data_IF_281800751866
#
_entry.id   IF_281800751866
#
_cell.length_a   1.000
_cell.length_b   1.000
_cell.length_c   1.000
_cell.angle_alpha   90.00
_cell.angle_beta   90.00
_cell.angle_gamma   90.00
#
_symmetry.space_group_name_H-M   'P 1'
#
loop_
_entity.id
_entity.type
_entity.pdbx_description
1 polymer ?
#
# COMPACT_ATOMS: atom_id res chain seq x y z
N UNK A 1 2.93 -9.26 36.98
CA UNK A 1 1.88 -9.87 35.19
C UNK A 1 2.97 -9.79 34.73
N UNK A 2 3.12 -11.13 34.41
CA UNK A 2 4.46 -11.29 33.17
C UNK A 2 4.47 -10.58 31.96
N UNK A 3 5.09 -9.20 31.32
CA UNK A 3 5.08 -8.90 29.91
C UNK A 3 5.95 -10.22 29.29
N UNK A 4 4.82 -11.04 28.45
CA UNK A 4 5.32 -11.95 27.72
C UNK A 4 6.08 -11.34 26.29
N UNK A 5 7.95 -12.04 26.80
CA UNK A 5 8.74 -12.09 25.85
C UNK A 5 8.47 -12.24 24.63
N UNK A 6 8.32 -11.56 23.79
CA UNK A 6 7.67 -11.64 22.34
C UNK A 6 9.25 -12.54 21.94
N UNK A 7 9.55 -13.68 21.42
CA UNK A 7 10.79 -13.66 20.76
C UNK A 7 10.78 -13.46 19.19
N UNK A 8 11.67 -13.67 18.43
CA UNK A 8 12.00 -13.10 17.60
C UNK A 8 11.17 -13.97 16.33
N UNK A 9 11.20 -15.15 16.40
CA UNK A 9 10.46 -15.77 15.86
C UNK A 9 9.17 -16.27 15.85
N UNK A 10 8.34 -15.25 16.84
CA UNK A 10 6.96 -15.58 17.63
C UNK A 10 6.76 -14.08 16.70
N UNK A 11 7.50 -13.06 16.65
CA UNK A 11 7.29 -11.61 16.42
C UNK A 11 6.93 -11.80 14.29
N UNK A 12 7.87 -12.97 13.68
CA UNK A 12 8.11 -13.06 12.64
C UNK A 12 6.89 -13.67 12.01
N UNK A 13 6.46 -14.37 13.08
CA UNK A 13 5.11 -14.98 12.54
C UNK A 13 4.03 -14.15 12.64
N UNK A 14 3.77 -13.41 13.56
CA UNK A 14 2.69 -12.52 13.95
C UNK A 14 2.96 -11.53 12.66
N UNK A 15 3.91 -11.12 12.65
CA UNK A 15 4.36 -9.89 11.30
C UNK A 15 3.74 -10.36 10.31
N UNK A 16 4.05 -11.76 9.40
CA UNK A 16 3.63 -12.17 8.47
C UNK A 16 2.20 -12.79 8.42
N UNK A 17 1.39 -12.98 9.50
CA UNK A 17 -0.19 -12.84 9.48
C UNK A 17 -0.71 -11.40 9.09
N UNK A 18 0.19 -10.43 10.26
CA UNK A 18 -0.45 -8.82 9.73
C UNK A 18 -0.49 -8.65 8.57
N UNK A 19 1.12 -8.49 7.61
CA UNK A 19 0.98 -8.55 6.18
C UNK A 19 0.26 -8.92 5.35
N UNK A 20 0.07 -10.15 5.30
CA UNK A 20 -0.81 -11.40 4.95
C UNK A 20 -2.37 -10.54 4.68
N UNK A 21 -2.65 -10.04 6.10
CA UNK A 21 -4.57 -9.06 6.09
C UNK A 21 -4.70 -7.78 5.56
N UNK A 22 -2.93 -7.12 6.18
CA UNK A 22 -3.19 -5.53 5.50
C UNK A 22 -3.03 -5.59 3.57
N UNK A 23 -2.14 -6.58 3.30
CA UNK A 23 -1.69 -6.31 2.03
C UNK A 23 -3.75 -7.37 1.62
N UNK A 24 -4.48 -7.95 2.08
CA UNK A 24 -5.75 -8.34 1.44
C UNK A 24 -6.82 -7.28 1.39
N UNK A 25 -6.82 -6.29 2.77
CA UNK A 25 -7.72 -5.32 2.78
C UNK A 25 -7.29 -3.91 1.72
N UNK A 26 -6.22 -3.72 1.77
CA UNK A 26 -5.31 -2.94 0.60
C UNK A 26 -5.92 -3.50 -0.68
N UNK A 27 -6.06 -4.92 -0.99
CA UNK A 27 -6.67 -5.02 -2.56
C UNK A 27 -7.83 -4.66 -2.12
N UNK A 28 -8.72 -5.14 -1.64
CA UNK A 28 -10.09 -4.82 -0.93
C UNK A 28 -10.62 -3.27 -1.43
N UNK A 29 -9.42 -2.89 -0.83
CA UNK A 29 -10.19 -0.99 -0.57
C UNK A 29 -9.57 -0.51 -2.32
N UNK A 30 -8.62 -0.75 -2.72
CA UNK A 30 -8.12 0.05 -3.33
C UNK A 30 -8.07 -0.72 -5.34
N UNK A 31 -8.20 -1.78 -4.74
CA UNK A 31 -8.51 -2.74 -6.83
C UNK A 31 -10.18 -2.96 -6.47
N UNK A 32 -10.78 -3.48 -6.28
CA UNK A 32 -11.96 -4.16 -6.23
C UNK A 32 -13.50 -2.47 -5.27
N UNK A 33 -12.92 -2.04 -4.56
CA UNK A 33 -13.74 -0.80 -3.79
C UNK A 33 -14.87 -1.61 -3.13
N UNK A 34 -14.48 -2.76 -2.29
CA UNK A 34 -14.76 -3.77 -1.54
C UNK A 34 -14.71 -3.88 -0.37
N UNK A 35 -14.28 -3.18 0.86
CA UNK A 35 -13.49 -2.65 2.40
C UNK A 35 -14.23 -4.10 2.84
N UNK A 36 -13.48 -5.05 3.36
CA UNK A 36 -14.03 -5.98 3.75
C UNK A 36 -13.95 -5.74 5.68
N UNK A 37 -13.33 -4.13 5.91
CA UNK A 37 -12.90 -4.07 7.24
C UNK A 37 -13.04 -2.81 7.38
N UNK A 38 -13.05 -1.29 8.65
CA UNK A 38 -13.51 -0.38 8.68
C UNK A 38 -11.72 0.34 8.98
N UNK A 39 -11.66 1.51 8.40
CA UNK A 39 -10.30 2.25 8.78
C UNK A 39 -9.51 1.65 9.99
N UNK A 40 -10.33 1.96 11.02
CA UNK A 40 -10.26 1.92 12.46
C UNK A 40 -9.07 0.81 12.36
N UNK A 41 -10.05 -0.37 11.93
CA UNK A 41 -9.28 -2.20 11.83
C UNK A 41 -7.96 -1.68 11.43
N UNK A 42 -7.83 -1.39 10.05
CA UNK A 42 -6.68 -1.57 9.04
C UNK A 42 -5.60 -0.52 10.06
N UNK A 43 -5.64 0.01 10.46
CA UNK A 43 -4.92 1.41 10.90
C UNK A 43 -4.39 0.74 12.83
N UNK A 44 -5.17 0.32 13.50
CA UNK A 44 -4.77 -0.99 14.30
C UNK A 44 -3.89 -1.67 14.20
N UNK A 45 -4.50 -2.46 12.79
CA UNK A 45 -3.62 -3.46 12.74
C UNK A 45 -1.88 -3.05 11.87
N UNK A 46 -2.20 -1.98 11.58
CA UNK A 46 -0.74 -1.42 10.75
C UNK A 46 0.07 -1.11 11.45
N UNK A 47 -0.14 0.04 12.47
CA UNK A 47 -0.03 0.26 13.82
C UNK A 47 1.08 -1.56 14.68
N UNK A 48 0.10 -1.85 14.80
CA UNK A 48 0.92 -3.51 15.14
C UNK A 48 2.17 -4.12 14.69
N UNK A 49 1.63 -4.23 13.38
CA UNK A 49 3.03 -4.30 12.12
C UNK A 49 3.80 -3.33 12.81
N UNK A 50 3.82 -1.97 12.52
CA UNK A 50 4.96 -1.49 12.60
C UNK A 50 5.58 -1.33 13.97
N UNK A 51 5.05 -1.74 14.99
CA UNK A 51 5.71 -1.77 16.70
C UNK A 51 6.21 -3.12 16.16
N UNK A 52 6.08 -4.13 15.64
CA UNK A 52 6.82 -5.40 15.75
C UNK A 52 7.95 -5.33 14.97
N UNK A 53 8.16 -4.64 13.69
CA UNK A 53 9.03 -4.11 13.11
C UNK A 53 9.99 -3.30 13.48
N UNK A 54 9.54 -2.26 14.13
CA UNK A 54 10.47 -1.52 15.06
C UNK A 54 11.45 -2.17 16.32
N UNK A 55 10.44 -3.26 16.91
CA UNK A 55 10.84 -4.12 18.20
C UNK A 55 11.91 -5.19 17.48
N UNK A 56 12.00 -5.21 15.88
CA UNK A 56 12.83 -6.74 15.75
C UNK A 56 13.03 -6.01 14.22
N UNK A 57 14.21 -5.68 13.83
CA UNK A 57 14.59 -4.64 12.57
C UNK A 57 14.45 -6.34 11.44
N UNK A 58 14.86 -6.88 12.06
CA UNK A 58 15.27 -8.29 11.12
C UNK A 58 14.50 -8.95 10.56
N UNK A 59 13.34 -8.88 11.08
CA UNK A 59 11.82 -9.43 10.41
C UNK A 59 11.26 -8.69 9.09
N UNK A 60 11.44 -7.32 9.13
CA UNK A 60 11.52 -6.39 8.02
C UNK A 60 11.37 -6.89 6.97
N UNK A 61 10.27 -6.94 5.61
CA UNK A 61 10.35 -7.51 4.47
C UNK A 61 10.13 -6.52 3.34
N UNK A 62 11.11 -6.48 1.87
CA UNK A 62 10.92 -5.20 1.42
C UNK A 62 9.35 -4.89 0.75
N UNK A 63 8.64 -6.10 0.75
CA UNK A 63 7.34 -5.96 0.20
C UNK A 63 6.50 -5.61 1.47
N UNK A 64 6.62 -5.48 2.83
CA UNK A 64 5.68 -5.10 3.72
C UNK A 64 4.87 -4.02 3.50
N UNK A 65 3.59 -3.82 4.14
CA UNK A 65 2.83 -2.41 4.05
C UNK A 65 3.77 -1.29 4.67
N UNK A 66 4.56 -1.42 5.54
CA UNK A 66 5.31 -0.64 5.88
C UNK A 66 6.23 0.33 5.46
N UNK A 67 6.70 -0.60 4.25
CA UNK A 67 7.84 -0.11 2.95
C UNK A 67 6.95 0.67 2.12
N UNK A 68 5.61 0.27 1.58
CA UNK A 68 5.48 1.28 0.53
C UNK A 68 5.12 2.12 0.73
N UNK A 69 5.30 3.14 2.25
CA UNK A 69 4.63 4.51 1.88
C UNK A 69 6.09 5.51 1.96
N UNK A 70 6.71 6.01 0.37
CA UNK A 70 7.01 7.39 0.57
C UNK A 70 8.56 7.55 0.96
N UNK A 71 9.08 6.49 1.77
CA UNK A 71 10.53 6.72 2.54
C UNK A 71 11.58 6.73 2.23
N UNK A 72 11.74 6.72 0.62
CA UNK A 72 13.00 7.23 0.05
C UNK A 72 12.46 7.65 -1.46
N UNK A 73 13.04 9.33 -1.02
CA UNK A 73 13.49 9.99 -2.50
C UNK A 73 14.13 9.45 -3.08
N UNK A 74 13.86 8.58 -3.95
CA UNK A 74 14.75 7.67 -5.46
C UNK A 74 15.85 9.03 -5.65
N UNK A 75 17.17 8.90 -5.79
CA UNK A 75 17.90 10.04 -6.31
C UNK A 75 17.78 10.03 -8.09
N UNK A 76 16.85 11.28 -8.26
CA UNK A 76 16.74 11.54 -9.98
C UNK A 76 15.86 10.21 -10.78
N UNK A 77 14.40 10.39 -10.87
CA UNK A 77 13.72 9.25 -11.91
C UNK A 77 14.98 9.37 -13.44
N UNK A 78 15.34 8.32 -13.83
CA UNK A 78 16.60 8.32 -14.96
C UNK A 78 15.20 7.68 -15.53
N UNK A 79 15.66 8.90 -17.40
CA UNK A 79 14.53 8.81 -18.11
C UNK A 79 14.89 7.29 -18.74
N UNK A 80 13.28 6.76 -19.16
CA UNK A 80 13.23 5.31 -19.56
C UNK A 80 12.86 6.07 -21.10
N UNK A 81 13.64 5.99 -21.88
CA UNK A 81 13.26 6.08 -23.32
C UNK A 81 12.09 4.78 -24.15
N UNK A 82 11.06 5.23 -24.03
CA UNK A 82 9.72 4.49 -24.84
C UNK A 82 10.18 3.71 -25.97
N UNK A 83 10.83 2.78 -26.67
CA UNK A 83 10.76 2.06 -28.22
C UNK A 83 9.80 2.49 -28.95
N UNK A 84 8.40 2.50 -28.25
CA UNK A 84 7.30 3.20 -29.37
C UNK A 84 6.61 4.68 -28.75
N UNK A 85 6.43 5.26 -29.66
CA UNK A 85 6.20 6.84 -29.15
C UNK A 85 4.72 6.54 -28.75
N UNK A 86 4.56 6.90 -27.06
CA UNK A 86 3.39 7.26 -26.14
C UNK A 86 2.74 8.59 -27.44
N UNK A 87 1.16 7.62 -27.99
CA UNK A 87 0.01 8.00 -28.44
C UNK A 87 -0.61 8.88 -27.58
N UNK A 88 -0.88 10.60 -27.88
CA UNK A 88 -1.94 11.08 -26.74
C UNK A 88 -3.29 10.81 -27.67
N UNK A 89 -3.66 10.91 -27.19
CA UNK A 89 -5.77 10.90 -27.49
C UNK A 89 -5.83 12.17 -28.31
N UNK A 90 -6.72 12.54 -29.00
CA UNK A 90 -6.75 13.68 -29.79
C UNK A 90 -8.27 14.38 -29.37
N UNK A 91 -8.08 16.05 -28.79
CA UNK A 91 -9.33 16.30 -28.38
C UNK A 91 -10.44 16.24 -29.23
N UNK A 92 -11.71 15.45 -28.84
CA UNK A 92 -12.84 15.43 -29.86
C UNK A 92 -13.90 16.85 -29.28
N UNK A 93 -13.87 18.16 -29.71
CA UNK A 93 -14.37 19.13 -29.66
C UNK A 93 -16.08 19.03 -30.73
N UNK A 94 -17.25 18.75 -29.69
CA UNK A 94 -18.74 19.04 -30.57
C UNK A 94 -19.14 20.00 -29.95
N UNK A 95 -19.59 20.94 -30.49
CA UNK A 95 -20.39 21.68 -29.48
C UNK A 95 -21.87 21.95 -29.43
N UNK A 96 -21.74 21.43 -28.10
CA UNK A 96 -23.36 20.95 -27.52
C UNK A 96 -24.32 22.81 -27.88
N UNK A 97 -24.87 22.60 -28.53
CA UNK A 97 -26.07 24.07 -28.48
C UNK A 97 -27.04 23.85 -27.74
N UNK A 98 -26.65 23.60 -26.22
CA UNK A 98 -27.92 23.51 -25.39
C UNK A 98 -29.20 24.85 -25.64
N UNK A 99 -29.63 25.47 -26.46
CA UNK A 99 -30.65 26.17 -26.87
C UNK A 99 -31.24 25.67 -27.89
N UNK A 100 -32.40 25.17 -28.12
CA UNK A 100 -33.30 24.84 -28.63
C UNK A 100 -34.32 23.59 -28.45
N UNK A 101 -34.94 24.42 -27.67
CA UNK A 101 -36.75 24.22 -27.14
C UNK A 101 -37.45 24.35 -25.99
#
# INVERSE_FOLDING_TARGET
>A
MAAEKIDENSARSQAAELRAKLNKWADEYYTYDAPSVEDAEYDATYQRLVDLETMFPNIVEPDSPTQKVGDHTLPGFSKVTHDIPMLSLGDVFQKLNWLTL
#
